data_IF_546997627764
#
_entry.id   IF_546997627764
#
_cell.length_a   1.000
_cell.length_b   1.000
_cell.length_c   1.000
_cell.angle_alpha   90.00
_cell.angle_beta   90.00
_cell.angle_gamma   90.00
#
_symmetry.space_group_name_H-M   'P 1'
#
loop_
_entity.id
_entity.type
_entity.pdbx_description
1 polymer ?
#
# COMPACT_ATOMS: atom_id res chain seq x y z
N UNK A 1 14.22 -11.52 -55.90
CA UNK A 1 14.17 -9.95 -55.58
C UNK A 1 12.71 -10.15 -55.12
N UNK A 2 12.01 -10.25 -53.41
CA UNK A 2 12.92 -9.92 -51.99
C UNK A 2 12.25 -10.68 -51.05
N UNK A 3 12.81 -11.21 -50.24
CA UNK A 3 13.59 -10.47 -49.27
C UNK A 3 12.43 -10.80 -47.64
N UNK A 4 12.94 -11.14 -46.34
CA UNK A 4 11.82 -12.31 -45.98
C UNK A 4 11.28 -10.85 -45.01
N UNK A 5 10.70 -11.35 -44.32
CA UNK A 5 10.33 -10.92 -42.82
C UNK A 5 9.90 -12.14 -41.79
N UNK A 6 10.84 -12.19 -40.90
CA UNK A 6 10.95 -13.44 -39.72
C UNK A 6 10.23 -12.14 -38.40
N UNK A 7 9.27 -12.50 -37.68
CA UNK A 7 9.18 -11.55 -36.52
C UNK A 7 9.47 -12.87 -35.26
N UNK A 8 10.04 -12.07 -34.63
CA UNK A 8 10.84 -12.43 -33.45
C UNK A 8 10.14 -11.57 -32.35
N UNK A 9 8.94 -12.31 -31.70
CA UNK A 9 8.90 -11.66 -30.82
C UNK A 9 9.44 -11.33 -28.89
N UNK A 10 10.81 -11.38 -29.34
CA UNK A 10 11.12 -11.12 -27.54
C UNK A 10 10.12 -10.72 -26.41
N UNK A 11 9.20 -11.48 -26.29
CA UNK A 11 8.48 -11.09 -25.42
C UNK A 11 8.85 -11.34 -23.80
N UNK A 12 9.94 -10.28 -23.83
CA UNK A 12 10.99 -9.91 -22.55
C UNK A 12 9.52 -9.79 -21.17
N UNK A 13 9.29 -11.02 -20.73
CA UNK A 13 8.24 -10.63 -19.35
C UNK A 13 9.03 -9.95 -18.51
N UNK A 14 8.80 -8.56 -18.48
CA UNK A 14 9.26 -7.81 -17.08
C UNK A 14 8.23 -8.22 -16.10
N UNK A 15 8.51 -9.55 -15.35
CA UNK A 15 7.87 -9.48 -13.92
C UNK A 15 8.06 -7.98 -13.16
N UNK A 16 7.17 -7.39 -13.41
CA UNK A 16 6.35 -6.58 -12.32
C UNK A 16 6.13 -6.94 -10.80
N UNK A 17 6.90 -8.05 -10.27
CA UNK A 17 6.91 -8.00 -8.89
C UNK A 17 6.78 -6.74 -8.41
N UNK A 18 5.10 -6.47 -8.00
CA UNK A 18 4.88 -5.01 -7.00
C UNK A 18 5.10 -5.41 -5.83
N UNK A 19 6.49 -4.28 -5.41
CA UNK A 19 7.05 -4.66 -4.01
C UNK A 19 6.26 -3.74 -2.60
N UNK A 20 5.76 -4.02 -2.16
CA UNK A 20 4.89 -3.59 -0.50
C UNK A 20 5.94 -2.50 0.10
N UNK A 21 6.80 -2.25 -0.78
CA UNK A 21 7.80 -1.08 -0.16
C UNK A 21 8.46 -0.63 -1.20
N UNK A 22 8.74 1.16 -1.50
CA UNK A 22 9.30 2.14 -1.92
C UNK A 22 10.76 1.19 -2.83
N UNK A 23 11.01 1.35 -4.29
CA UNK A 23 12.01 0.22 -4.71
C UNK A 23 13.75 0.85 -4.85
N UNK A 24 13.25 2.02 -4.36
CA UNK A 24 15.09 3.05 -4.12
C UNK A 24 14.99 3.28 -2.42
N UNK A 25 14.21 3.04 -1.80
CA UNK A 25 14.43 4.07 -0.48
C UNK A 25 14.78 2.65 0.82
N UNK A 26 15.57 2.84 1.90
CA UNK A 26 16.02 2.31 3.09
C UNK A 26 16.03 3.35 4.21
N UNK A 27 14.79 2.23 5.39
CA UNK A 27 15.22 3.11 6.39
C UNK A 27 16.30 2.61 7.46
N UNK A 28 17.55 3.19 7.63
CA UNK A 28 18.43 2.68 8.54
C UNK A 28 18.76 3.31 9.25
N UNK A 29 19.03 2.55 10.76
CA UNK A 29 19.65 3.03 11.87
C UNK A 29 20.75 2.79 11.74
N UNK A 30 21.78 3.76 12.47
CA UNK A 30 23.28 3.73 13.18
C UNK A 30 23.42 3.83 14.51
N UNK A 31 24.71 3.10 14.84
CA UNK A 31 24.50 2.87 16.36
C UNK A 31 24.79 4.12 16.82
N UNK A 32 24.91 4.26 18.08
CA UNK A 32 24.77 5.68 19.21
C UNK A 32 26.21 6.10 19.19
N UNK A 33 27.75 5.49 18.58
CA UNK A 33 29.06 5.90 19.03
C UNK A 33 29.50 5.94 17.25
N UNK A 34 28.46 5.61 16.34
CA UNK A 34 28.87 5.61 14.97
C UNK A 34 29.23 7.36 14.83
N UNK A 35 29.95 7.43 14.01
CA UNK A 35 31.00 8.97 13.67
C UNK A 35 29.79 9.32 12.52
N UNK A 36 29.58 10.58 12.98
CA UNK A 36 28.52 10.87 11.55
C UNK A 36 29.62 11.73 10.42
N UNK A 37 30.86 11.79 10.35
CA UNK A 37 31.71 11.54 9.16
C UNK A 37 31.58 10.48 8.44
N UNK A 38 31.73 9.33 8.87
CA UNK A 38 32.02 7.68 8.54
C UNK A 38 30.47 7.17 8.05
N UNK A 39 29.58 8.00 8.82
CA UNK A 39 28.31 7.96 8.03
C UNK A 39 28.12 8.48 6.51
N UNK A 40 28.12 10.13 6.72
CA UNK A 40 28.61 10.70 5.81
C UNK A 40 29.36 10.12 4.02
N UNK A 41 30.13 9.32 4.74
CA UNK A 41 31.38 8.87 3.79
C UNK A 41 30.69 7.78 3.12
N UNK A 42 30.19 6.89 4.34
CA UNK A 42 29.71 5.61 4.12
C UNK A 42 28.10 5.71 3.11
N UNK A 43 27.22 6.53 3.30
CA UNK A 43 26.28 7.22 2.62
C UNK A 43 26.70 7.46 0.89
N UNK A 44 27.49 8.17 1.03
CA UNK A 44 28.30 8.25 -0.54
C UNK A 44 29.27 7.20 -1.15
N UNK A 45 29.46 6.23 -0.40
CA UNK A 45 30.37 5.51 -1.16
C UNK A 45 29.16 3.86 -1.59
N UNK A 46 28.19 4.26 -1.39
CA UNK A 46 27.26 3.19 -1.64
C UNK A 46 26.15 3.77 -2.66
N UNK A 47 26.24 4.94 -2.69
CA UNK A 47 25.33 5.60 -3.50
C UNK A 47 24.16 6.14 -3.08
N UNK A 48 23.83 6.47 -1.70
CA UNK A 48 22.91 6.66 -1.32
C UNK A 48 22.99 8.38 -0.89
N UNK A 49 21.58 8.83 -1.05
CA UNK A 49 21.53 10.07 -0.57
C UNK A 49 20.36 10.24 0.67
N UNK A 50 20.61 10.87 1.87
CA UNK A 50 19.77 11.08 2.65
C UNK A 50 18.57 12.12 2.06
N UNK A 51 17.07 11.17 2.55
CA UNK A 51 16.32 11.77 2.12
C UNK A 51 15.55 12.58 3.49
N UNK A 52 15.44 11.91 4.19
CA UNK A 52 14.79 12.49 5.75
C UNK A 52 15.52 12.09 7.03
N UNK A 53 15.57 12.60 7.86
CA UNK A 53 16.34 11.86 9.53
C UNK A 53 15.10 12.10 10.14
N UNK A 54 14.82 11.34 11.77
CA UNK A 54 14.52 11.44 12.60
C UNK A 54 15.57 11.55 13.75
N UNK A 55 16.05 12.47 14.32
CA UNK A 55 17.14 12.37 15.23
C UNK A 55 16.29 12.21 16.69
N UNK A 56 15.23 11.81 17.13
CA UNK A 56 14.63 11.43 18.63
C UNK A 56 14.56 10.09 17.57
N UNK A 57 14.40 9.15 17.11
CA UNK A 57 14.70 7.64 16.99
C UNK A 57 15.52 7.52 16.48
N UNK A 58 16.77 7.96 16.09
CA UNK A 58 17.99 7.85 15.37
C UNK A 58 18.13 7.30 13.86
N UNK A 59 16.79 7.27 12.78
CA UNK A 59 17.29 6.78 12.06
C UNK A 59 17.17 7.99 10.88
N UNK A 60 17.49 7.19 9.60
CA UNK A 60 17.35 7.67 8.57
C UNK A 60 17.18 7.54 7.23
N UNK A 61 16.08 7.92 6.71
CA UNK A 61 15.69 7.40 5.44
C UNK A 61 16.47 7.79 4.03
N UNK A 62 17.24 6.71 3.39
CA UNK A 62 18.15 7.02 2.32
C UNK A 62 17.80 6.68 0.95
N UNK A 63 17.76 7.00 -0.09
CA UNK A 63 17.74 6.64 -1.49
C UNK A 63 18.78 6.74 -2.60
N UNK A 64 18.66 5.72 -3.53
CA UNK A 64 19.83 5.58 -3.84
C UNK A 64 19.11 5.24 -5.57
N UNK A 65 19.96 5.61 -6.18
CA UNK A 65 19.99 5.59 -8.15
C UNK A 65 20.03 4.50 -8.47
N UNK A 66 20.90 3.35 -7.90
CA UNK A 66 21.36 2.03 -8.78
C UNK A 66 21.36 1.15 -7.98
N UNK A 67 21.16 -0.09 -8.10
CA UNK A 67 20.50 -1.07 -7.15
C UNK A 67 19.44 -1.71 -6.58
N UNK A 68 19.00 -2.88 -6.57
CA UNK A 68 17.78 -3.15 -5.58
C UNK A 68 18.01 -2.90 -3.68
N UNK A 69 16.97 -2.61 -3.19
CA UNK A 69 16.68 -2.52 -2.19
C UNK A 69 17.54 -3.83 -1.42
N UNK A 70 17.44 -5.06 -2.31
CA UNK A 70 17.77 -6.73 -1.27
C UNK A 70 19.84 -5.72 -1.14
N UNK A 71 20.02 -5.66 -2.35
CA UNK A 71 21.61 -5.70 -2.30
C UNK A 71 21.88 -4.49 -1.53
N UNK A 72 21.06 -3.03 -1.24
CA UNK A 72 21.60 -2.34 -0.49
C UNK A 72 21.61 -2.51 0.97
N UNK A 73 20.33 -3.23 1.05
CA UNK A 73 20.47 -4.24 2.84
C UNK A 73 21.64 -4.57 3.18
N UNK A 74 22.38 -5.63 1.83
CA UNK A 74 23.16 -6.63 2.36
C UNK A 74 24.67 -5.14 2.45
N UNK A 75 24.86 -4.08 1.66
CA UNK A 75 25.36 -3.62 1.76
C UNK A 75 25.41 -2.69 3.44
N UNK A 76 24.84 -2.18 3.75
CA UNK A 76 24.40 -1.59 4.98
C UNK A 76 24.58 -2.59 6.33
N UNK A 77 24.26 -3.60 6.08
CA UNK A 77 23.97 -4.78 6.91
C UNK A 77 25.46 -5.46 7.40
N UNK A 78 26.39 -5.28 6.57
CA UNK A 78 28.26 -5.47 6.37
C UNK A 78 28.96 -4.24 7.51
N UNK A 79 27.85 -3.42 6.90
CA UNK A 79 28.93 -1.87 8.18
C UNK A 79 28.65 -2.28 9.63
N UNK A 80 30.10 -1.96 10.34
CA UNK A 80 29.85 -2.57 11.80
C UNK A 80 28.94 -1.12 12.79
N UNK A 81 28.95 0.05 11.79
CA UNK A 81 28.08 1.02 12.57
C UNK A 81 26.63 1.43 12.14
N UNK A 82 26.26 0.12 11.80
CA UNK A 82 24.79 -0.13 11.30
C UNK A 82 24.03 -1.06 12.36
N UNK A 83 22.97 -0.19 13.07
CA UNK A 83 22.47 -0.86 13.73
C UNK A 83 21.06 -1.69 12.75
N UNK A 84 20.63 -1.34 12.10
CA UNK A 84 19.42 -1.69 11.24
C UNK A 84 19.55 -1.11 10.05
N UNK A 85 18.82 -1.83 8.65
CA UNK A 85 18.72 -1.31 7.53
C UNK A 85 17.26 -2.10 6.83
N UNK A 86 16.53 -1.77 6.53
CA UNK A 86 15.15 -2.16 5.88
C UNK A 86 14.59 -1.41 5.02
N UNK A 87 13.77 -2.39 4.27
CA UNK A 87 12.88 -1.65 3.39
C UNK A 87 11.89 -0.90 3.79
N UNK A 88 11.91 0.50 3.13
CA UNK A 88 10.77 1.40 3.39
C UNK A 88 9.33 1.20 2.92
N UNK A 89 8.71 0.42 3.33
CA UNK A 89 7.58 -0.42 3.10
C UNK A 89 6.66 1.40 2.91
N UNK A 90 5.53 0.62 2.15
CA UNK A 90 4.03 1.73 1.92
C UNK A 90 3.26 1.12 3.06
N UNK A 91 2.46 2.29 3.97
CA UNK A 91 1.83 2.08 5.20
C UNK A 91 0.50 2.35 4.99
N UNK A 92 -0.82 1.99 4.78
CA UNK A 92 -2.06 2.21 4.59
C UNK A 92 -2.72 2.26 6.23
N UNK A 93 -3.69 3.24 6.47
CA UNK A 93 -4.40 3.41 7.19
C UNK A 93 -5.71 2.77 7.01
N UNK A 94 -5.72 1.74 8.21
CA UNK A 94 -6.88 1.30 8.05
C UNK A 94 -8.36 2.02 7.93
N UNK A 95 -9.26 1.57 6.99
CA UNK A 95 -10.10 2.33 6.97
C UNK A 95 -11.84 2.38 8.58
N UNK A 96 -12.04 3.31 9.38
CA UNK A 96 -13.04 2.74 10.11
C UNK A 96 -14.13 3.46 9.96
N UNK A 97 -15.48 3.14 9.56
CA UNK A 97 -16.52 3.56 9.78
C UNK A 97 -16.92 4.60 10.75
N UNK A 98 -17.86 5.87 9.69
CA UNK A 98 -18.15 6.91 10.20
C UNK A 98 -19.30 7.00 11.43
N UNK A 99 -19.52 5.49 11.66
CA UNK A 99 -20.98 4.73 12.46
C UNK A 99 -20.50 5.38 14.01
N UNK A 100 -21.12 5.92 14.86
CA UNK A 100 -20.60 6.19 16.35
C UNK A 100 -21.01 4.68 17.23
N UNK A 101 -22.17 3.78 16.51
CA UNK A 101 -22.25 2.39 16.70
C UNK A 101 -21.59 1.32 16.30
N UNK A 102 -20.65 1.71 15.27
CA UNK A 102 -20.11 0.41 15.28
C UNK A 102 -19.68 -0.65 15.81
N UNK A 103 -19.08 0.12 16.63
CA UNK A 103 -18.54 -1.17 17.90
C UNK A 103 -19.24 -1.96 18.53
N UNK A 104 -20.44 -1.76 18.51
CA UNK A 104 -22.04 -2.64 18.87
C UNK A 104 -22.45 -3.84 17.47
N UNK A 105 -22.01 -3.35 16.53
CA UNK A 105 -22.37 -4.07 15.49
C UNK A 105 -21.51 -5.18 15.06
N UNK A 106 -21.76 -6.24 16.11
CA UNK A 106 -21.25 -7.48 16.16
C UNK A 106 -21.05 -8.35 14.92
N UNK A 107 -22.08 -8.74 14.08
CA UNK A 107 -22.01 -8.59 12.54
C UNK A 107 -21.44 -8.68 11.75
N UNK A 108 -20.73 -7.44 11.83
CA UNK A 108 -19.96 -7.22 10.62
C UNK A 108 -18.62 -7.14 11.02
N UNK A 109 -17.93 -7.11 12.57
CA UNK A 109 -16.78 -7.60 13.04
C UNK A 109 -16.92 -9.38 12.99
N UNK A 110 -17.64 -10.00 13.34
CA UNK A 110 -17.53 -11.45 12.84
C UNK A 110 -16.95 -11.88 11.91
N UNK A 111 -17.75 -11.37 10.82
CA UNK A 111 -17.52 -11.69 9.14
C UNK A 111 -16.60 -10.56 8.33
N UNK A 112 -15.55 -10.03 9.36
CA UNK A 112 -14.16 -9.34 9.03
C UNK A 112 -14.35 -8.29 7.98
N UNK A 113 -15.64 -7.42 7.94
CA UNK A 113 -16.11 -6.51 7.01
C UNK A 113 -14.98 -5.55 6.66
N UNK A 114 -13.99 -5.15 8.00
CA UNK A 114 -13.65 -3.67 8.20
C UNK A 114 -12.37 -4.06 7.53
N UNK A 115 -12.11 -4.94 7.50
CA UNK A 115 -10.54 -5.65 6.64
C UNK A 115 -10.78 -5.88 5.09
N UNK A 116 -12.19 -6.84 5.20
CA UNK A 116 -12.67 -6.40 3.43
C UNK A 116 -12.93 -4.47 3.02
N UNK A 117 -13.31 -4.19 3.42
CA UNK A 117 -13.18 -2.37 3.51
C UNK A 117 -11.88 -1.55 2.52
N UNK A 118 -10.81 -2.19 3.72
CA UNK A 118 -9.57 -1.66 3.21
C UNK A 118 -9.22 -2.04 1.89
N UNK A 119 -9.88 -3.31 1.47
CA UNK A 119 -9.18 -3.34 0.18
C UNK A 119 -10.69 -3.32 -0.91
N UNK A 120 -11.94 -3.17 -0.79
CA UNK A 120 -13.07 -2.42 -1.84
C UNK A 120 -14.06 -2.29 -0.70
N UNK A 121 -14.52 -1.01 -1.37
CA UNK A 121 -15.93 -0.55 -0.09
C UNK A 121 -16.92 -0.75 -1.33
N UNK A 122 -16.91 0.32 -2.42
CA UNK A 122 -18.08 0.04 -3.17
C UNK A 122 -17.95 0.03 -4.65
N UNK A 123 -18.42 -0.82 -5.36
CA UNK A 123 -19.04 -0.43 -7.17
C UNK A 123 -19.73 -0.29 -7.09
N UNK A 124 -20.13 1.17 -7.82
CA UNK A 124 -21.00 1.56 -8.85
C UNK A 124 -22.01 0.81 -9.35
N UNK A 125 -21.05 -0.56 -10.15
CA UNK A 125 -21.37 -1.51 -11.14
C UNK A 125 -22.32 -2.32 -10.09
N UNK A 126 -21.90 -2.86 -8.87
CA UNK A 126 -22.96 -4.10 -8.17
C UNK A 126 -23.76 -3.85 -8.14
N UNK A 127 -25.21 -4.48 -8.17
CA UNK A 127 -26.90 -3.90 -7.62
C UNK A 127 -26.73 -4.83 -7.21
N UNK A 128 -27.51 -4.36 -5.86
CA UNK A 128 -28.32 -6.00 -4.98
C UNK A 128 -29.41 -5.66 -5.20
N UNK A 129 -30.23 -6.56 -5.31
CA UNK A 129 -31.85 -6.88 -5.40
C UNK A 129 -32.41 -7.35 -3.62
N UNK A 130 -32.79 -6.59 -3.26
CA UNK A 130 -33.67 -7.46 -1.88
C UNK A 130 -34.83 -7.11 -2.10
N UNK A 131 -35.45 -8.36 -1.71
CA UNK A 131 -36.91 -8.84 -2.04
C UNK A 131 -37.49 -8.78 -0.96
N UNK A 132 -38.12 -7.74 -0.38
CA UNK A 132 -38.49 -7.85 0.75
C UNK A 132 -40.08 -6.82 0.93
N UNK A 133 -40.77 -6.16 2.20
CA UNK A 133 -41.89 -5.28 2.32
C UNK A 133 -41.01 -3.98 1.37
N UNK A 134 -40.46 -4.15 1.33
CA UNK A 134 -39.76 -2.60 0.25
C UNK A 134 -38.82 -1.91 1.12
N UNK A 135 -38.53 -0.61 0.63
CA UNK A 135 -38.05 0.19 1.88
C UNK A 135 -37.67 1.90 1.73
N UNK A 136 -37.48 1.98 3.07
CA UNK A 136 -37.45 3.71 3.13
C UNK A 136 -36.19 4.13 2.50
N UNK A 137 -36.62 4.64 1.38
CA UNK A 137 -35.72 5.46 0.26
C UNK A 137 -34.63 7.17 1.31
N UNK A 138 -35.88 7.49 2.10
CA UNK A 138 -35.69 8.97 2.41
C UNK A 138 -34.80 8.44 3.95
N UNK A 139 -34.68 7.19 4.20
CA UNK A 139 -33.74 7.13 5.52
C UNK A 139 -32.59 8.23 5.34
N UNK A 140 -31.48 8.97 6.35
CA UNK A 140 -30.37 9.31 5.68
C UNK A 140 -29.35 8.48 5.54
N UNK A 141 -29.13 7.31 6.25
CA UNK A 141 -28.48 6.37 5.69
C UNK A 141 -28.28 5.52 4.55
N UNK A 142 -29.58 6.13 3.78
CA UNK A 142 -30.10 5.17 2.95
C UNK A 142 -30.19 5.98 1.44
N UNK A 143 -30.22 6.91 1.51
CA UNK A 143 -30.82 8.19 0.79
C UNK A 143 -30.22 8.39 -0.73
N UNK A 144 -28.89 8.29 -0.34
CA UNK A 144 -28.01 7.62 -1.58
C UNK A 144 -27.14 6.58 -1.91
N UNK A 145 -28.24 5.40 -1.09
CA UNK A 145 -27.93 4.26 -1.62
C UNK A 145 -28.82 3.36 -2.39
N UNK A 146 -29.62 3.52 -2.17
CA UNK A 146 -31.70 2.96 -3.08
C UNK A 146 -31.46 3.71 -4.11
N UNK A 147 -31.23 2.61 -5.44
CA UNK A 147 -32.25 3.41 -6.73
C UNK A 147 -33.20 3.02 -6.53
N UNK A 148 -34.31 3.16 -7.91
CA UNK A 148 -35.87 2.74 -8.24
C UNK A 148 -35.55 1.28 -8.05
N UNK A 149 -36.68 1.08 -7.13
CA UNK A 149 -36.77 -0.72 -7.58
C UNK A 149 -38.44 -0.68 -8.34
N UNK A 150 -39.16 -1.96 -7.78
CA UNK A 150 -39.96 -2.09 -8.59
C UNK A 150 -41.21 -2.62 -7.19
N UNK A 151 -42.33 -2.17 -6.87
CA UNK A 151 -43.39 -3.01 -6.19
C UNK A 151 -44.09 -3.85 -6.84
N UNK A 152 -43.96 -4.51 -6.64
CA UNK A 152 -44.82 -6.02 -7.10
C UNK A 152 -46.67 -5.92 -6.81
N UNK A 153 -46.70 -5.24 -5.43
CA UNK A 153 -48.04 -5.30 -4.88
C UNK A 153 -49.30 -3.83 -5.73
N UNK A 154 -48.15 -2.95 -5.75
CA UNK A 154 -48.76 -1.85 -6.73
C UNK A 154 -48.38 -1.50 -8.02
N UNK A 155 -47.53 -2.52 -8.39
CA UNK A 155 -47.06 -2.34 -10.40
C UNK A 155 -46.18 -1.40 -10.67
N UNK A 156 -46.10 -0.18 -9.99
CA UNK A 156 -44.85 0.78 -10.04
C UNK A 156 -43.12 0.70 -10.05
#
# INVERSE_FOLDING_TARGET
MIGGFFFNTNTSSAETSSTDYVPNQLIVKFKQNASLSNVQSFHKSVGANVLSKDDKLGFEVVQFSKGTVKEKIKSYKNNPDVEYAEPNYYVHAFWTPNDPYFKNQYGLQKIQAPQAWDSQRSDPGVKVAIIDTGVQGSHPDLASKVIYGHDYVDND
#
